data_IF_680990035965
#
_entry.id   IF_680990035965
#
_cell.length_a   1.000
_cell.length_b   1.000
_cell.length_c   1.000
_cell.angle_alpha   90.00
_cell.angle_beta   90.00
_cell.angle_gamma   90.00
#
_symmetry.space_group_name_H-M   'P 1'
#
loop_
_entity.id
_entity.type
_entity.pdbx_description
1 polymer ?
2 non-polymer ?
3 non-polymer ?
4 non-polymer ?
5 non-polymer ?
6 water ?
#
# COMPACT_ATOMS: atom_id res chain seq x y z
N UNK A 5 29.81 2.04 -6.13
CA UNK A 5 29.10 2.92 -7.05
C UNK A 5 27.63 2.46 -7.21
N UNK A 6 26.67 3.35 -6.97
CA UNK A 6 25.28 3.00 -7.18
C UNK A 6 24.89 3.38 -8.61
N UNK A 7 24.61 2.39 -9.44
CA UNK A 7 24.21 2.67 -10.82
C UNK A 7 22.93 3.48 -10.90
N UNK A 8 22.01 3.32 -9.94
CA UNK A 8 20.77 4.07 -9.97
C UNK A 8 20.48 4.71 -8.61
N UNK A 9 19.89 5.88 -8.67
CA UNK A 9 19.48 6.52 -7.43
C UNK A 9 18.46 5.61 -6.71
N UNK A 10 18.38 5.64 -5.37
CA UNK A 10 17.36 4.85 -4.65
C UNK A 10 15.97 5.30 -5.10
N UNK A 11 14.97 4.44 -4.86
CA UNK A 11 13.61 4.69 -5.29
C UNK A 11 12.63 4.53 -4.14
N UNK A 12 11.66 5.44 -4.04
CA UNK A 12 10.57 5.21 -3.10
C UNK A 12 9.26 5.55 -3.77
N UNK A 13 8.19 4.99 -3.21
CA UNK A 13 6.82 5.21 -3.65
C UNK A 13 6.06 5.97 -2.58
N UNK A 14 5.54 7.15 -2.93
CA UNK A 14 4.80 7.90 -1.94
C UNK A 14 3.48 8.44 -2.50
N UNK A 15 2.77 9.26 -1.73
CA UNK A 15 1.54 9.83 -2.28
C UNK A 15 1.08 10.91 -1.33
N UNK A 16 0.22 11.79 -1.85
CA UNK A 16 -0.40 12.85 -1.03
C UNK A 16 -1.75 12.34 -0.54
N UNK A 17 -1.97 12.40 0.79
CA UNK A 17 -3.23 12.01 1.41
C UNK A 17 -3.75 13.17 2.21
N UNK A 18 -5.01 13.07 2.66
CA UNK A 18 -5.63 14.19 3.37
C UNK A 18 -7.00 14.56 2.82
N UNK A 19 -7.67 15.45 3.58
CA UNK A 19 -9.07 15.80 3.31
C UNK A 19 -9.20 16.53 1.97
N UNK A 20 -10.38 16.42 1.39
CA UNK A 20 -10.67 17.08 0.13
C UNK A 20 -10.52 18.59 0.24
N UNK A 21 -9.92 19.18 -0.83
CA UNK A 21 -9.69 20.61 -0.99
C UNK A 21 -8.60 21.14 -0.07
N UNK A 22 -7.85 20.28 0.62
CA UNK A 22 -6.77 20.79 1.49
C UNK A 22 -5.52 21.13 0.71
N UNK A 23 -5.39 20.61 -0.51
CA UNK A 23 -4.32 21.05 -1.40
C UNK A 23 -3.42 19.97 -1.90
N UNK A 24 -3.89 18.72 -1.91
CA UNK A 24 -3.03 17.59 -2.31
C UNK A 24 -2.55 17.75 -3.74
N UNK A 25 -3.48 18.04 -4.68
CA UNK A 25 -3.07 18.11 -6.09
C UNK A 25 -2.26 19.36 -6.35
N UNK A 26 -2.58 20.48 -5.70
CA UNK A 26 -1.75 21.65 -5.90
C UNK A 26 -0.34 21.42 -5.35
N UNK A 27 -0.20 20.73 -4.23
CA UNK A 27 1.15 20.42 -3.71
C UNK A 27 1.87 19.49 -4.68
N UNK A 28 1.18 18.47 -5.23
CA UNK A 28 1.82 17.58 -6.19
C UNK A 28 2.34 18.37 -7.37
N UNK A 29 1.52 19.29 -7.89
CA UNK A 29 1.97 20.12 -9.01
C UNK A 29 3.14 20.96 -8.61
N UNK A 30 3.08 21.59 -7.44
CA UNK A 30 4.19 22.42 -7.00
C UNK A 30 5.48 21.63 -6.85
N UNK A 31 5.44 20.42 -6.30
CA UNK A 31 6.67 19.61 -6.19
C UNK A 31 7.26 19.38 -7.58
N UNK A 32 6.42 19.00 -8.54
CA UNK A 32 7.01 18.68 -9.86
C UNK A 32 7.56 19.94 -10.52
N UNK A 33 6.93 21.08 -10.30
CA UNK A 33 7.32 22.33 -10.94
C UNK A 33 8.62 22.86 -10.32
N UNK A 34 8.74 22.78 -9.00
CA UNK A 34 9.97 23.21 -8.34
C UNK A 34 11.15 22.31 -8.76
N UNK A 35 10.93 20.98 -8.74
CA UNK A 35 12.04 20.09 -9.08
C UNK A 35 12.35 20.15 -10.57
N UNK A 36 11.38 20.50 -11.42
CA UNK A 36 11.66 20.65 -12.86
C UNK A 36 12.67 21.77 -13.12
N UNK A 37 12.71 22.81 -12.23
CA UNK A 37 13.68 23.87 -12.44
C UNK A 37 15.10 23.34 -12.33
N UNK A 38 15.30 22.26 -11.57
CA UNK A 38 16.61 21.62 -11.43
C UNK A 38 16.86 20.56 -12.48
N UNK A 39 15.94 20.36 -13.42
CA UNK A 39 16.07 19.26 -14.35
C UNK A 39 15.71 17.89 -13.78
N UNK A 40 15.02 17.85 -12.64
CA UNK A 40 14.77 16.60 -11.96
C UNK A 40 13.34 16.13 -12.09
N UNK A 41 12.53 16.76 -12.93
CA UNK A 41 11.15 16.34 -13.14
C UNK A 41 10.67 16.99 -14.42
N UNK A 42 9.65 16.38 -15.02
CA UNK A 42 8.79 17.09 -15.94
C UNK A 42 7.75 17.85 -15.14
N UNK A 43 7.67 19.16 -15.35
CA UNK A 43 6.66 19.92 -14.63
C UNK A 43 5.26 19.46 -15.05
N UNK A 44 4.37 19.26 -14.07
CA UNK A 44 3.00 18.79 -14.31
C UNK A 44 2.06 19.86 -13.81
N UNK A 45 1.17 20.31 -14.69
CA UNK A 45 0.22 21.38 -14.35
C UNK A 45 -0.86 20.84 -13.42
N UNK A 46 -1.35 21.72 -12.54
CA UNK A 46 -2.48 21.34 -11.71
C UNK A 46 -3.59 20.72 -12.50
N UNK A 47 -3.99 21.37 -13.60
CA UNK A 47 -5.18 20.91 -14.30
C UNK A 47 -4.99 19.48 -14.81
N UNK A 48 -3.75 19.13 -15.15
CA UNK A 48 -3.41 17.78 -15.66
C UNK A 48 -3.56 16.75 -14.54
N UNK A 49 -2.89 17.00 -13.41
CA UNK A 49 -2.92 16.06 -12.29
C UNK A 49 -4.33 15.94 -11.73
N UNK A 50 -5.06 17.07 -11.65
CA UNK A 50 -6.43 17.09 -11.12
C UNK A 50 -7.37 16.22 -11.93
N UNK A 51 -7.15 16.13 -13.24
CA UNK A 51 -7.97 15.31 -14.13
C UNK A 51 -7.40 13.88 -14.16
N UNK A 52 -7.41 13.23 -13.01
CA UNK A 52 -6.80 11.90 -12.89
C UNK A 52 -7.57 10.87 -13.73
N UNK A 53 -6.87 9.99 -14.42
CA UNK A 53 -7.54 8.94 -15.21
C UNK A 53 -8.04 7.77 -14.38
N UNK A 54 -9.04 7.07 -14.94
CA UNK A 54 -9.48 5.82 -14.34
C UNK A 54 -8.50 4.69 -14.61
N UNK A 55 -8.33 3.83 -13.63
CA UNK A 55 -7.53 2.62 -13.73
C UNK A 55 -8.34 1.49 -13.13
N UNK A 56 -8.30 0.33 -13.79
CA UNK A 56 -9.02 -0.86 -13.39
C UNK A 56 -8.03 -2.00 -13.23
N UNK A 57 -8.24 -2.82 -12.19
CA UNK A 57 -7.27 -3.84 -11.84
C UNK A 57 -7.96 -4.89 -10.98
N UNK A 58 -7.99 -6.14 -11.45
CA UNK A 58 -8.53 -7.26 -10.68
C UNK A 58 -9.95 -6.95 -10.17
N UNK A 59 -10.72 -6.25 -11.02
CA UNK A 59 -12.11 -5.95 -10.71
C UNK A 59 -12.35 -4.70 -9.89
N UNK A 60 -11.38 -3.79 -9.77
CA UNK A 60 -11.55 -2.63 -8.90
C UNK A 60 -11.08 -1.38 -9.64
N UNK A 61 -11.96 -0.38 -9.72
CA UNK A 61 -11.74 0.84 -10.48
C UNK A 61 -11.41 2.00 -9.54
N UNK A 62 -10.32 2.71 -9.84
CA UNK A 62 -9.85 3.80 -9.01
C UNK A 62 -9.40 4.93 -9.93
N UNK A 63 -9.65 6.16 -9.55
CA UNK A 63 -9.08 7.32 -10.26
C UNK A 63 -7.80 7.74 -9.55
N UNK A 64 -6.66 7.73 -10.26
CA UNK A 64 -5.35 7.96 -9.64
C UNK A 64 -4.47 8.69 -10.65
N UNK A 65 -3.87 9.78 -10.22
CA UNK A 65 -2.80 10.42 -10.96
C UNK A 65 -1.46 9.84 -10.52
N UNK A 66 -0.55 9.67 -11.47
CA UNK A 66 0.81 9.20 -11.21
C UNK A 66 1.80 10.26 -11.68
N UNK A 67 2.68 10.69 -10.82
CA UNK A 67 3.76 11.57 -11.27
C UNK A 67 5.07 10.95 -10.81
N UNK A 68 6.12 11.27 -11.56
CA UNK A 68 7.46 10.86 -11.18
C UNK A 68 8.37 12.06 -11.13
N UNK A 69 9.31 12.01 -10.19
CA UNK A 69 10.29 13.06 -10.06
C UNK A 69 11.40 12.51 -9.20
N UNK A 70 12.51 13.25 -9.14
CA UNK A 70 13.56 12.90 -8.19
C UNK A 70 14.05 14.16 -7.50
N UNK A 71 14.59 13.93 -6.31
CA UNK A 71 15.40 14.91 -5.63
C UNK A 71 16.87 14.54 -5.88
N UNK A 72 17.80 15.29 -5.28
CA UNK A 72 19.21 14.92 -5.39
C UNK A 72 19.51 13.59 -4.74
N UNK A 73 18.63 13.12 -3.85
CA UNK A 73 18.86 11.91 -3.09
C UNK A 73 18.10 10.70 -3.60
N UNK A 74 16.92 10.87 -4.22
CA UNK A 74 16.07 9.70 -4.37
C UNK A 74 15.08 9.97 -5.49
N UNK A 75 14.72 8.93 -6.21
CA UNK A 75 13.68 8.95 -7.23
C UNK A 75 12.34 8.55 -6.61
N UNK A 76 11.27 9.22 -7.03
CA UNK A 76 9.94 8.97 -6.46
C UNK A 76 8.92 8.65 -7.52
N UNK A 77 8.05 7.72 -7.16
CA UNK A 77 6.75 7.58 -7.82
C UNK A 77 5.76 8.12 -6.82
N UNK A 78 4.85 8.96 -7.28
CA UNK A 78 3.98 9.69 -6.37
C UNK A 78 2.54 9.60 -6.86
N UNK A 79 1.63 9.12 -6.01
CA UNK A 79 0.22 9.08 -6.38
C UNK A 79 -0.60 10.16 -5.72
N UNK A 80 -1.60 10.61 -6.45
CA UNK A 80 -2.54 11.62 -5.97
C UNK A 80 -3.91 11.25 -6.53
N UNK A 81 -4.97 11.36 -5.75
CA UNK A 81 -6.30 10.89 -6.19
C UNK A 81 -7.35 11.97 -5.98
N UNK A 82 -8.38 12.03 -6.82
CA UNK A 82 -9.37 13.10 -6.67
C UNK A 82 -10.19 12.97 -5.41
N UNK A 83 -10.71 11.79 -5.16
CA UNK A 83 -11.73 11.67 -4.13
C UNK A 83 -11.32 10.80 -2.97
N UNK A 84 -12.00 11.02 -1.85
CA UNK A 84 -11.82 10.18 -0.69
C UNK A 84 -11.98 8.68 -0.99
N UNK A 85 -13.00 8.31 -1.77
CA UNK A 85 -13.19 6.92 -2.14
C UNK A 85 -12.02 6.35 -2.89
N UNK A 86 -11.36 7.15 -3.73
CA UNK A 86 -10.19 6.68 -4.46
C UNK A 86 -9.06 6.32 -3.49
N UNK A 87 -8.88 7.11 -2.42
CA UNK A 87 -7.85 6.79 -1.43
C UNK A 87 -8.21 5.52 -0.66
N UNK A 88 -9.46 5.39 -0.26
CA UNK A 88 -9.87 4.19 0.47
C UNK A 88 -9.56 2.95 -0.35
N UNK A 89 -9.97 2.96 -1.62
CA UNK A 89 -9.76 1.79 -2.48
C UNK A 89 -8.27 1.58 -2.75
N UNK A 90 -7.52 2.66 -3.03
CA UNK A 90 -6.11 2.49 -3.34
C UNK A 90 -5.35 1.94 -2.15
N UNK A 91 -5.66 2.45 -0.96
CA UNK A 91 -4.90 2.01 0.20
C UNK A 91 -5.28 0.58 0.55
N UNK A 92 -6.58 0.22 0.51
CA UNK A 92 -6.96 -1.12 0.91
C UNK A 92 -6.51 -2.15 -0.13
N UNK A 93 -6.62 -1.82 -1.43
CA UNK A 93 -6.16 -2.83 -2.39
C UNK A 93 -4.64 -2.82 -2.57
N UNK A 94 -3.95 -1.82 -2.07
CA UNK A 94 -2.53 -1.68 -2.30
C UNK A 94 -2.16 -1.42 -3.74
N UNK A 95 -3.06 -0.77 -4.50
CA UNK A 95 -2.82 -0.50 -5.91
C UNK A 95 -1.61 0.41 -6.12
N UNK A 96 -1.26 1.23 -5.12
CA UNK A 96 0.00 1.96 -5.12
C UNK A 96 0.81 1.57 -3.89
N UNK A 97 2.08 1.19 -4.09
CA UNK A 97 2.98 1.02 -2.95
C UNK A 97 3.15 2.35 -2.27
N UNK A 98 3.01 2.34 -0.95
CA UNK A 98 3.25 3.59 -0.18
C UNK A 98 4.30 3.33 0.89
N UNK A 99 5.54 3.63 0.56
CA UNK A 99 6.64 3.55 1.50
C UNK A 99 6.54 4.67 2.49
N UNK A 100 5.80 5.72 2.13
CA UNK A 100 5.46 6.78 3.06
C UNK A 100 4.40 7.63 2.41
N UNK A 101 3.87 8.57 3.18
CA UNK A 101 2.82 9.43 2.67
C UNK A 101 3.09 10.83 3.10
N UNK A 102 2.76 11.80 2.24
CA UNK A 102 2.70 13.22 2.64
C UNK A 102 1.25 13.51 2.97
N UNK A 103 1.00 13.80 4.26
CA UNK A 103 -0.32 14.18 4.73
C UNK A 103 -0.45 15.68 4.56
N UNK A 104 -1.39 16.13 3.76
CA UNK A 104 -1.64 17.56 3.54
C UNK A 104 -2.80 17.98 4.43
N UNK A 105 -2.54 19.01 5.26
CA UNK A 105 -3.58 19.53 6.15
C UNK A 105 -3.69 21.02 5.87
N UNK A 106 -4.88 21.51 5.60
CA UNK A 106 -5.03 22.95 5.42
C UNK A 106 -4.89 23.66 6.74
N UNK A 107 -4.01 24.65 6.79
CA UNK A 107 -3.89 25.42 8.01
C UNK A 107 -5.09 26.30 8.29
N UNK A 108 -5.90 26.60 7.27
CA UNK A 108 -7.08 27.44 7.43
C UNK A 108 -8.24 26.65 8.01
N UNK A 109 -8.25 25.33 7.81
CA UNK A 109 -9.35 24.49 8.25
C UNK A 109 -8.98 23.58 9.42
N UNK A 110 -7.71 23.26 9.58
CA UNK A 110 -7.29 22.24 10.51
C UNK A 110 -7.63 20.84 10.04
N UNK A 111 -7.33 19.85 10.87
CA UNK A 111 -7.68 18.45 10.50
C UNK A 111 -9.19 18.31 10.38
N UNK A 112 -9.60 17.50 9.41
CA UNK A 112 -11.01 17.28 9.08
C UNK A 112 -11.26 15.76 9.01
N UNK A 113 -12.50 15.32 8.80
CA UNK A 113 -12.74 13.87 8.96
C UNK A 113 -11.91 13.00 8.08
N UNK A 114 -11.55 13.44 6.87
CA UNK A 114 -10.76 12.56 6.04
C UNK A 114 -9.28 12.64 6.42
N UNK A 115 -8.85 13.72 7.09
CA UNK A 115 -7.53 13.72 7.68
C UNK A 115 -7.40 12.55 8.64
N UNK A 116 -8.41 12.40 9.53
CA UNK A 116 -8.41 11.33 10.50
C UNK A 116 -8.53 9.99 9.80
N UNK A 117 -9.44 9.91 8.82
CA UNK A 117 -9.63 8.60 8.19
C UNK A 117 -8.43 8.15 7.40
N UNK A 118 -7.75 9.08 6.74
CA UNK A 118 -6.56 8.68 5.98
C UNK A 118 -5.40 8.29 6.87
N UNK A 119 -5.27 8.93 8.04
CA UNK A 119 -4.27 8.47 9.00
C UNK A 119 -4.64 7.10 9.53
N UNK A 120 -5.91 6.87 9.85
CA UNK A 120 -6.33 5.56 10.32
C UNK A 120 -5.97 4.52 9.29
N UNK A 121 -6.35 4.75 8.04
CA UNK A 121 -6.09 3.74 7.02
C UNK A 121 -4.59 3.56 6.81
N UNK A 122 -3.82 4.65 6.86
CA UNK A 122 -2.38 4.50 6.68
C UNK A 122 -1.79 3.58 7.72
N UNK A 123 -2.24 3.72 8.97
CA UNK A 123 -1.78 2.81 10.02
C UNK A 123 -2.26 1.39 9.74
N UNK A 124 -3.54 1.23 9.42
CA UNK A 124 -4.07 -0.13 9.29
C UNK A 124 -3.45 -0.88 8.11
N UNK A 125 -3.13 -0.20 7.01
CA UNK A 125 -2.57 -0.91 5.86
C UNK A 125 -1.05 -0.92 5.89
N UNK A 126 -0.42 -0.31 6.89
CA UNK A 126 1.01 -0.45 7.08
C UNK A 126 1.89 0.57 6.40
N UNK A 127 1.38 1.77 6.14
CA UNK A 127 2.28 2.79 5.60
C UNK A 127 3.36 3.08 6.63
N UNK A 128 4.63 3.02 6.30
CA UNK A 128 5.63 3.06 7.38
C UNK A 128 5.74 4.41 8.07
N UNK A 129 5.69 5.48 7.31
CA UNK A 129 6.06 6.79 7.83
C UNK A 129 5.24 7.87 7.14
N UNK A 130 4.99 8.94 7.88
CA UNK A 130 4.25 10.10 7.39
C UNK A 130 5.12 11.37 7.54
N UNK A 131 5.06 12.24 6.51
CA UNK A 131 5.51 13.62 6.63
C UNK A 131 4.30 14.51 6.40
N UNK A 132 4.16 15.60 7.14
CA UNK A 132 3.01 16.50 7.01
C UNK A 132 3.41 17.77 6.28
N UNK A 133 2.58 18.20 5.34
CA UNK A 133 2.66 19.54 4.79
C UNK A 133 1.42 20.30 5.26
N UNK A 134 1.66 21.34 6.07
CA UNK A 134 0.60 22.21 6.59
C UNK A 134 0.41 23.31 5.53
N UNK A 135 -0.58 23.14 4.65
CA UNK A 135 -0.75 23.95 3.48
C UNK A 135 -1.59 25.18 3.79
N UNK A 136 -1.63 26.08 2.81
CA UNK A 136 -2.48 27.28 2.89
C UNK A 136 -1.99 28.20 4.01
N UNK A 137 -0.66 28.19 4.24
CA UNK A 137 -0.08 29.10 5.22
C UNK A 137 -0.37 30.56 4.85
N UNK A 138 -0.53 30.84 3.55
CA UNK A 138 -0.87 32.18 3.12
C UNK A 138 -2.20 32.69 3.63
N UNK A 139 -3.09 31.80 4.06
CA UNK A 139 -4.39 32.16 4.59
C UNK A 139 -4.38 32.42 6.07
N UNK A 140 -3.27 32.18 6.76
CA UNK A 140 -3.26 32.25 8.21
C UNK A 140 -2.13 33.22 8.60
N UNK A 141 -2.49 34.39 9.07
CA UNK A 141 -1.49 35.42 9.36
C UNK A 141 -0.97 35.41 10.81
N UNK A 142 -1.35 34.42 11.62
CA UNK A 142 -0.99 34.38 13.03
C UNK A 142 -0.18 33.10 13.28
N UNK A 143 1.12 33.27 13.57
CA UNK A 143 1.99 32.14 13.92
C UNK A 143 1.43 31.30 15.08
N UNK A 144 0.79 31.95 16.06
CA UNK A 144 0.15 31.24 17.16
C UNK A 144 -0.82 30.20 16.66
N UNK A 145 -1.62 30.55 15.65
CA UNK A 145 -2.64 29.63 15.18
C UNK A 145 -1.97 28.48 14.44
N UNK A 146 -0.87 28.74 13.72
CA UNK A 146 -0.21 27.64 13.02
C UNK A 146 0.36 26.63 14.01
N UNK A 147 0.92 27.10 15.13
CA UNK A 147 1.43 26.14 16.09
C UNK A 147 0.33 25.27 16.69
N UNK A 148 -0.84 25.86 16.94
CA UNK A 148 -1.97 25.09 17.46
C UNK A 148 -2.42 24.03 16.44
N UNK A 149 -2.47 24.36 15.15
CA UNK A 149 -2.82 23.34 14.17
C UNK A 149 -1.74 22.24 14.15
N UNK A 150 -0.42 22.61 14.23
CA UNK A 150 0.63 21.58 14.28
C UNK A 150 0.44 20.67 15.48
N UNK A 151 0.17 21.23 16.67
CA UNK A 151 -0.01 20.36 17.82
C UNK A 151 -1.23 19.44 17.66
N UNK A 152 -2.32 19.99 17.12
CA UNK A 152 -3.50 19.16 16.87
C UNK A 152 -3.19 18.00 15.95
N UNK A 153 -2.41 18.25 14.90
CA UNK A 153 -2.02 17.19 13.95
C UNK A 153 -1.09 16.20 14.63
N UNK A 154 -0.12 16.67 15.43
CA UNK A 154 0.73 15.72 16.13
C UNK A 154 -0.07 14.84 17.07
N UNK A 155 -1.06 15.42 17.77
CA UNK A 155 -1.89 14.61 18.67
C UNK A 155 -2.70 13.58 17.88
N UNK A 156 -3.23 14.00 16.74
CA UNK A 156 -4.02 13.09 15.92
C UNK A 156 -3.15 11.93 15.46
N UNK A 157 -1.94 12.22 14.97
CA UNK A 157 -1.04 11.18 14.52
C UNK A 157 -0.75 10.21 15.64
N UNK A 158 -0.44 10.74 16.85
CA UNK A 158 -0.15 9.88 18.00
C UNK A 158 -1.34 8.99 18.37
N UNK A 159 -2.55 9.47 18.15
CA UNK A 159 -3.72 8.69 18.54
C UNK A 159 -3.93 7.47 17.65
N UNK A 160 -3.26 7.43 16.49
CA UNK A 160 -3.25 6.28 15.59
C UNK A 160 -1.91 5.54 15.62
N UNK A 161 -1.13 5.73 16.67
CA UNK A 161 0.16 5.09 16.96
C UNK A 161 1.25 5.43 15.95
N UNK A 162 1.15 6.55 15.25
CA UNK A 162 2.30 7.11 14.59
C UNK A 162 3.07 7.94 15.60
N UNK A 163 4.35 8.18 15.38
CA UNK A 163 5.18 8.89 16.37
C UNK A 163 5.00 10.39 16.14
N UNK A 164 3.92 10.93 16.70
CA UNK A 164 3.58 12.32 16.48
C UNK A 164 4.63 13.31 16.93
N UNK A 165 5.50 12.91 17.83
CA UNK A 165 6.60 13.75 18.27
C UNK A 165 7.72 13.84 17.24
N UNK A 166 7.88 12.82 16.39
CA UNK A 166 9.06 12.74 15.51
C UNK A 166 8.71 13.07 14.06
N UNK A 167 7.43 13.11 13.73
CA UNK A 167 7.04 13.33 12.34
C UNK A 167 7.36 14.76 11.90
N UNK A 168 8.04 14.96 10.77
CA UNK A 168 8.33 16.32 10.31
C UNK A 168 7.07 16.97 9.82
N UNK A 169 6.87 18.22 10.22
CA UNK A 169 5.76 19.03 9.76
C UNK A 169 6.35 20.29 9.13
N UNK A 170 6.09 20.51 7.85
CA UNK A 170 6.56 21.65 7.11
C UNK A 170 5.35 22.50 6.73
N UNK A 171 5.31 23.77 7.11
CA UNK A 171 4.22 24.65 6.73
C UNK A 171 4.58 25.45 5.47
N UNK A 172 3.57 25.70 4.65
CA UNK A 172 3.81 26.50 3.46
C UNK A 172 2.57 26.67 2.64
N UNK A 173 2.75 27.09 1.39
CA UNK A 173 1.65 27.28 0.46
C UNK A 173 1.99 26.66 -0.88
N UNK A 174 1.29 25.60 -1.24
CA UNK A 174 1.54 24.99 -2.54
C UNK A 174 1.17 25.97 -3.64
N UNK A 175 0.11 26.75 -3.43
CA UNK A 175 -0.34 27.67 -4.49
C UNK A 175 0.62 28.84 -4.66
N UNK A 176 1.14 29.36 -3.57
CA UNK A 176 2.10 30.45 -3.71
C UNK A 176 3.42 29.97 -4.28
N UNK A 177 3.84 28.74 -3.99
CA UNK A 177 5.06 28.24 -4.65
C UNK A 177 4.85 28.08 -6.13
N UNK A 178 3.74 27.51 -6.58
CA UNK A 178 3.47 27.43 -8.03
C UNK A 178 3.43 28.83 -8.68
N UNK A 179 2.76 29.79 -8.06
CA UNK A 179 2.71 31.12 -8.63
C UNK A 179 4.11 31.74 -8.64
N UNK A 180 4.92 31.48 -7.62
CA UNK A 180 6.26 32.05 -7.60
C UNK A 180 7.07 31.56 -8.79
N UNK A 181 7.01 30.24 -9.06
CA UNK A 181 7.75 29.73 -10.22
C UNK A 181 7.20 30.34 -11.51
N UNK A 182 5.89 30.45 -11.63
CA UNK A 182 5.30 31.06 -12.82
C UNK A 182 5.75 32.50 -13.01
N UNK A 183 6.02 33.22 -11.92
CA UNK A 183 6.49 34.59 -11.95
C UNK A 183 7.98 34.76 -12.08
N UNK A 184 8.72 33.66 -12.22
CA UNK A 184 10.14 33.71 -12.50
C UNK A 184 11.08 33.18 -11.43
N UNK A 185 10.54 32.58 -10.34
CA UNK A 185 11.43 32.08 -9.29
C UNK A 185 12.35 30.98 -9.85
N UNK A 186 13.57 30.93 -9.33
CA UNK A 186 14.60 30.12 -9.96
C UNK A 186 14.56 28.66 -9.58
N UNK A 187 13.96 28.31 -8.42
CA UNK A 187 14.06 26.96 -7.89
C UNK A 187 15.28 26.72 -7.03
N UNK A 188 16.15 27.70 -6.91
CA UNK A 188 17.32 27.58 -6.04
C UNK A 188 16.96 27.97 -4.63
N UNK A 189 17.54 27.30 -3.64
CA UNK A 189 17.26 27.63 -2.25
C UNK A 189 17.67 29.04 -1.96
N UNK A 190 16.80 29.77 -1.28
CA UNK A 190 17.06 31.15 -0.92
C UNK A 190 16.49 32.16 -1.88
N UNK A 191 16.10 31.74 -3.08
CA UNK A 191 15.57 32.70 -4.05
C UNK A 191 14.15 33.16 -3.73
N UNK A 192 13.31 32.28 -3.17
CA UNK A 192 11.91 32.62 -2.89
C UNK A 192 11.44 31.82 -1.69
N UNK A 193 10.74 32.45 -0.74
CA UNK A 193 10.47 31.76 0.54
C UNK A 193 9.43 30.68 0.41
N UNK A 194 8.50 30.83 -0.52
CA UNK A 194 7.51 29.80 -0.76
C UNK A 194 8.09 28.59 -1.47
N UNK A 195 8.95 28.81 -2.46
CA UNK A 195 9.65 27.69 -3.09
C UNK A 195 10.53 26.99 -2.07
N UNK A 196 11.16 27.77 -1.15
CA UNK A 196 12.02 27.14 -0.14
C UNK A 196 11.25 26.17 0.73
N UNK A 197 9.96 26.42 0.98
CA UNK A 197 9.18 25.49 1.82
C UNK A 197 8.92 24.20 1.07
N UNK A 198 8.78 24.24 -0.26
CA UNK A 198 8.66 23.00 -1.02
C UNK A 198 9.98 22.24 -1.01
N UNK A 199 11.09 22.97 -1.13
CA UNK A 199 12.40 22.30 -1.05
C UNK A 199 12.57 21.68 0.32
N UNK A 200 12.14 22.37 1.38
CA UNK A 200 12.26 21.81 2.73
C UNK A 200 11.39 20.59 2.91
N UNK A 201 10.16 20.61 2.36
CA UNK A 201 9.33 19.41 2.38
C UNK A 201 10.06 18.23 1.77
N UNK A 202 10.72 18.43 0.63
CA UNK A 202 11.35 17.29 -0.02
C UNK A 202 12.64 16.84 0.68
N UNK A 203 13.31 17.76 1.36
CA UNK A 203 14.42 17.37 2.26
C UNK A 203 13.92 16.48 3.37
N UNK A 204 12.75 16.81 3.95
CA UNK A 204 12.21 16.01 5.05
C UNK A 204 11.73 14.66 4.55
N UNK A 205 11.05 14.62 3.38
CA UNK A 205 10.68 13.35 2.75
C UNK A 205 11.91 12.48 2.51
N UNK A 206 12.96 13.06 1.95
CA UNK A 206 14.19 12.27 1.70
C UNK A 206 14.75 11.69 2.98
N UNK A 207 14.77 12.50 4.04
CA UNK A 207 15.45 12.07 5.27
C UNK A 207 14.62 11.12 6.11
N UNK A 208 13.29 11.28 6.14
CA UNK A 208 12.45 10.64 7.15
C UNK A 208 11.73 9.41 6.61
N UNK A 209 11.34 9.39 5.35
CA UNK A 209 10.69 8.20 4.78
C UNK A 209 11.77 7.20 4.35
N UNK A 210 11.84 6.00 4.93
CA UNK A 210 12.92 5.04 4.55
C UNK A 210 12.71 4.48 3.17
N UNK A 211 13.84 4.25 2.50
CA UNK A 211 13.79 3.50 1.24
C UNK A 211 13.39 2.07 1.55
N UNK A 212 12.47 1.50 0.80
CA UNK A 212 12.06 0.11 1.07
C UNK A 212 13.20 -0.87 0.83
N UNK A 213 13.15 -1.96 1.59
CA UNK A 213 14.06 -3.09 1.34
C UNK A 213 13.83 -3.63 -0.07
N UNK A 214 14.92 -3.99 -0.75
CA UNK A 214 14.76 -4.62 -2.06
C UNK A 214 13.96 -5.90 -1.89
N UNK A 215 13.03 -6.16 -2.83
CA UNK A 215 12.17 -7.34 -2.74
C UNK A 215 12.98 -8.63 -2.71
N UNK A 216 14.10 -8.67 -3.46
CA UNK A 216 14.90 -9.90 -3.48
C UNK A 216 15.59 -10.18 -2.17
N UNK A 217 15.70 -9.16 -1.28
CA UNK A 217 16.34 -9.34 0.01
C UNK A 217 15.39 -9.77 1.13
N UNK A 218 14.08 -9.72 0.89
CA UNK A 218 13.06 -10.10 1.88
C UNK A 218 12.96 -11.64 1.90
N UNK A 219 12.29 -12.24 2.88
CA UNK A 219 12.20 -13.71 2.92
C UNK A 219 11.40 -14.25 1.74
N UNK A 220 11.93 -15.33 1.18
CA UNK A 220 11.30 -15.97 0.04
C UNK A 220 9.82 -16.24 0.30
N UNK A 221 9.00 -15.96 -0.72
CA UNK A 221 7.60 -16.32 -0.72
C UNK A 221 7.15 -16.55 -2.16
N UNK A 222 6.49 -17.69 -2.43
CA UNK A 222 5.92 -17.94 -3.75
C UNK A 222 4.60 -18.64 -3.55
N UNK A 223 3.51 -18.11 -4.09
CA UNK A 223 2.26 -18.84 -4.08
C UNK A 223 2.28 -19.97 -5.13
N UNK A 224 1.85 -21.17 -4.75
CA UNK A 224 1.79 -22.28 -5.70
C UNK A 224 0.61 -22.10 -6.65
N UNK A 225 0.90 -22.14 -7.95
CA UNK A 225 -0.18 -22.00 -8.93
C UNK A 225 -0.52 -23.28 -9.64
N UNK A 226 0.46 -24.13 -9.88
CA UNK A 226 0.24 -25.39 -10.56
C UNK A 226 1.31 -26.35 -10.07
N UNK A 227 1.08 -27.63 -10.33
CA UNK A 227 1.97 -28.65 -9.81
C UNK A 227 2.06 -29.74 -10.86
N UNK A 228 3.25 -30.31 -11.01
CA UNK A 228 3.48 -31.32 -12.02
C UNK A 228 4.26 -32.48 -11.46
N UNK A 229 3.92 -33.70 -11.93
CA UNK A 229 4.65 -34.94 -11.64
C UNK A 229 5.43 -35.33 -12.88
N UNK A 230 6.74 -35.29 -12.80
CA UNK A 230 7.58 -35.64 -13.94
C UNK A 230 8.50 -36.80 -13.61
N UNK A 231 9.13 -36.78 -12.45
CA UNK A 231 9.83 -37.94 -11.91
C UNK A 231 9.18 -38.40 -10.60
N UNK A 232 9.62 -39.58 -10.15
CA UNK A 232 9.18 -40.08 -8.86
C UNK A 232 9.85 -39.44 -7.67
N UNK A 233 10.80 -38.53 -7.88
CA UNK A 233 11.60 -38.01 -6.79
C UNK A 233 11.03 -36.74 -6.12
N UNK A 234 9.98 -36.13 -6.68
CA UNK A 234 9.39 -34.93 -6.07
C UNK A 234 8.32 -34.37 -7.00
N UNK A 235 7.80 -33.21 -6.63
CA UNK A 235 6.82 -32.57 -7.49
C UNK A 235 7.43 -31.26 -7.99
N UNK A 236 7.17 -30.81 -9.23
CA UNK A 236 7.52 -29.45 -9.64
C UNK A 236 6.36 -28.51 -9.33
N UNK A 237 6.61 -27.48 -8.54
CA UNK A 237 5.61 -26.48 -8.18
C UNK A 237 5.91 -25.18 -8.93
N UNK A 238 4.93 -24.62 -9.59
CA UNK A 238 5.15 -23.41 -10.38
C UNK A 238 4.43 -22.21 -9.79
N UNK A 239 5.02 -21.04 -10.01
CA UNK A 239 4.38 -19.79 -9.57
C UNK A 239 5.31 -18.66 -9.88
N UNK A 240 4.90 -17.46 -9.45
CA UNK A 240 5.73 -16.29 -9.58
C UNK A 240 6.27 -15.93 -8.20
N UNK A 241 7.58 -15.80 -8.09
CA UNK A 241 8.18 -15.51 -6.79
C UNK A 241 7.77 -14.10 -6.39
N UNK A 242 7.14 -13.97 -5.23
CA UNK A 242 6.60 -12.64 -4.84
C UNK A 242 7.70 -11.79 -4.22
N UNK A 243 8.57 -12.40 -3.45
CA UNK A 243 9.67 -11.69 -2.83
C UNK A 243 10.76 -12.68 -2.48
N UNK A 244 11.95 -12.15 -2.22
CA UNK A 244 13.11 -12.93 -1.89
C UNK A 244 13.68 -13.76 -3.03
N UNK A 245 14.35 -14.82 -2.66
CA UNK A 245 15.01 -15.70 -3.63
C UNK A 245 15.13 -17.09 -3.05
N UNK A 246 15.32 -18.08 -3.94
CA UNK A 246 15.43 -19.46 -3.51
C UNK A 246 16.52 -20.12 -4.32
N UNK A 247 17.37 -20.87 -3.65
CA UNK A 247 18.54 -21.47 -4.26
C UNK A 247 18.44 -22.98 -4.17
N UNK A 248 18.99 -23.67 -5.17
CA UNK A 248 19.08 -25.12 -5.08
C UNK A 248 19.78 -25.56 -3.79
N UNK A 249 19.20 -26.56 -3.10
CA UNK A 249 19.75 -27.06 -1.84
C UNK A 249 19.14 -26.46 -0.60
N UNK A 250 18.41 -25.36 -0.74
CA UNK A 250 17.79 -24.72 0.41
C UNK A 250 16.56 -25.46 0.91
N UNK A 251 16.37 -25.41 2.23
CA UNK A 251 15.15 -25.88 2.85
C UNK A 251 14.10 -24.78 2.78
N UNK A 252 12.92 -25.14 2.29
CA UNK A 252 11.78 -24.22 2.35
C UNK A 252 10.64 -24.89 3.08
N UNK A 253 9.62 -24.11 3.41
CA UNK A 253 8.40 -24.66 3.97
C UNK A 253 7.26 -24.54 2.97
N UNK A 254 6.36 -25.50 3.05
CA UNK A 254 5.05 -25.49 2.37
C UNK A 254 4.03 -25.09 3.43
N UNK A 255 3.37 -23.95 3.28
CA UNK A 255 2.53 -23.40 4.33
C UNK A 255 1.12 -23.24 3.83
N UNK A 256 0.16 -23.64 4.66
CA UNK A 256 -1.27 -23.50 4.38
C UNK A 256 -1.89 -24.82 4.04
N UNK A 257 -3.17 -24.97 4.41
CA UNK A 257 -4.13 -26.03 4.06
C UNK A 257 -3.84 -27.42 4.63
N UNK A 258 -2.58 -27.78 4.71
CA UNK A 258 -2.13 -28.98 5.39
C UNK A 258 -1.10 -28.54 6.40
N UNK A 259 -0.75 -29.45 7.32
CA UNK A 259 0.28 -29.10 8.30
C UNK A 259 1.53 -28.61 7.57
N UNK A 260 2.17 -27.60 8.14
CA UNK A 260 3.42 -27.08 7.57
C UNK A 260 4.45 -28.19 7.49
N UNK A 261 5.14 -28.26 6.35
CA UNK A 261 6.16 -29.26 6.08
C UNK A 261 7.35 -28.62 5.40
N UNK A 262 8.53 -29.19 5.61
CA UNK A 262 9.71 -28.64 4.96
C UNK A 262 10.22 -29.60 3.90
N UNK A 263 10.87 -29.03 2.89
CA UNK A 263 11.37 -29.82 1.73
C UNK A 263 12.62 -29.12 1.27
N UNK A 264 13.48 -29.84 0.55
CA UNK A 264 14.62 -29.23 -0.11
C UNK A 264 14.27 -28.92 -1.57
N UNK A 265 14.63 -27.72 -2.00
CA UNK A 265 14.52 -27.35 -3.42
C UNK A 265 15.71 -27.94 -4.17
N UNK A 266 15.44 -28.84 -5.11
CA UNK A 266 16.53 -29.50 -5.81
C UNK A 266 16.62 -29.06 -7.26
N UNK A 267 15.80 -28.12 -7.70
CA UNK A 267 15.91 -27.58 -9.04
C UNK A 267 15.10 -26.32 -9.19
N UNK A 268 15.56 -25.41 -10.02
CA UNK A 268 14.90 -24.15 -10.38
C UNK A 268 14.91 -24.06 -11.88
N UNK A 269 13.73 -23.93 -12.49
CA UNK A 269 13.62 -23.91 -13.94
C UNK A 269 12.77 -22.75 -14.42
N UNK A 270 13.21 -22.12 -15.53
CA UNK A 270 12.40 -21.16 -16.27
C UNK A 270 12.45 -21.62 -17.73
N UNK A 271 11.68 -20.97 -18.60
CA UNK A 271 11.69 -21.40 -20.00
C UNK A 271 13.11 -21.36 -20.55
N UNK A 272 13.58 -22.50 -21.02
CA UNK A 272 14.87 -22.60 -21.69
C UNK A 272 16.04 -22.29 -20.74
N UNK A 273 15.84 -22.41 -19.41
CA UNK A 273 16.91 -22.12 -18.46
C UNK A 273 16.83 -23.08 -17.28
N UNK A 274 17.96 -23.65 -16.93
CA UNK A 274 18.17 -24.38 -15.67
C UNK A 274 18.99 -23.49 -14.74
N UNK A 275 18.45 -23.13 -13.56
CA UNK A 275 19.01 -22.05 -12.76
C UNK A 275 19.46 -22.61 -11.42
N UNK A 276 20.43 -21.92 -10.80
CA UNK A 276 20.76 -22.23 -9.40
C UNK A 276 19.89 -21.45 -8.42
N UNK A 277 19.28 -20.37 -8.86
CA UNK A 277 18.67 -19.35 -8.03
C UNK A 277 17.43 -18.85 -8.75
N UNK A 278 16.29 -18.82 -8.09
CA UNK A 278 15.16 -18.04 -8.57
C UNK A 278 14.99 -16.74 -7.77
N UNK A 279 14.63 -15.67 -8.46
CA UNK A 279 14.54 -14.35 -7.82
C UNK A 279 13.13 -13.80 -7.85
N UNK A 280 12.81 -12.89 -6.90
CA UNK A 280 11.58 -12.15 -6.93
C UNK A 280 11.24 -11.63 -8.30
N UNK A 281 10.00 -11.85 -8.72
CA UNK A 281 9.50 -11.48 -10.02
C UNK A 281 9.55 -12.60 -11.03
N UNK A 282 10.40 -13.61 -10.84
CA UNK A 282 10.61 -14.70 -11.80
C UNK A 282 9.41 -15.66 -11.70
N UNK A 283 8.89 -16.09 -12.86
CA UNK A 283 7.98 -17.23 -12.95
C UNK A 283 8.85 -18.46 -13.07
N UNK A 284 8.70 -19.39 -12.12
CA UNK A 284 9.62 -20.51 -12.02
C UNK A 284 8.87 -21.81 -11.82
N UNK A 285 9.57 -22.90 -12.07
CA UNK A 285 9.20 -24.22 -11.60
C UNK A 285 10.24 -24.69 -10.61
N UNK A 286 9.82 -25.06 -9.41
CA UNK A 286 10.72 -25.51 -8.35
C UNK A 286 10.51 -26.99 -8.13
N UNK A 287 11.57 -27.77 -8.19
CA UNK A 287 11.52 -29.19 -7.88
C UNK A 287 11.64 -29.39 -6.38
N UNK A 288 10.64 -30.00 -5.78
CA UNK A 288 10.53 -30.15 -4.32
C UNK A 288 10.76 -31.61 -3.96
N UNK A 289 11.87 -31.87 -3.26
CA UNK A 289 12.26 -33.23 -2.91
C UNK A 289 11.26 -33.92 -2.01
N UNK A 290 10.85 -35.14 -2.39
CA UNK A 290 10.05 -35.97 -1.52
C UNK A 290 8.58 -35.62 -1.45
N UNK A 291 8.14 -34.56 -2.13
CA UNK A 291 6.75 -34.12 -2.05
C UNK A 291 5.97 -34.83 -3.14
N UNK A 292 4.81 -35.36 -2.80
CA UNK A 292 3.96 -35.94 -3.82
C UNK A 292 2.94 -34.90 -4.25
N UNK A 293 2.55 -34.99 -5.50
CA UNK A 293 1.66 -34.00 -6.06
C UNK A 293 0.42 -33.89 -5.22
N UNK A 294 -0.01 -34.99 -4.61
CA UNK A 294 -1.19 -34.99 -3.77
C UNK A 294 -1.02 -34.17 -2.48
N UNK A 295 0.22 -33.97 -2.01
CA UNK A 295 0.58 -33.20 -0.81
C UNK A 295 0.49 -31.69 -1.06
N UNK A 296 0.34 -31.23 -2.30
CA UNK A 296 0.61 -29.83 -2.61
C UNK A 296 -0.40 -29.32 -3.61
N UNK A 297 -0.87 -28.09 -3.40
CA UNK A 297 -1.98 -27.60 -4.20
C UNK A 297 -1.97 -26.08 -4.20
N UNK A 298 -2.73 -25.55 -5.16
CA UNK A 298 -2.96 -24.11 -5.26
C UNK A 298 -3.57 -23.53 -3.97
N UNK A 299 -3.06 -22.38 -3.53
CA UNK A 299 -3.45 -21.82 -2.23
C UNK A 299 -2.37 -21.99 -1.18
N UNK A 300 -1.64 -23.09 -1.25
CA UNK A 300 -0.40 -23.18 -0.46
C UNK A 300 0.62 -22.18 -0.96
N UNK A 301 1.55 -21.82 -0.08
CA UNK A 301 2.70 -21.02 -0.48
C UNK A 301 3.97 -21.78 -0.11
N UNK A 302 5.04 -21.45 -0.81
CA UNK A 302 6.40 -21.87 -0.46
C UNK A 302 7.10 -20.67 0.15
N UNK A 303 7.85 -20.89 1.24
CA UNK A 303 8.41 -19.75 1.94
C UNK A 303 9.70 -20.14 2.65
N UNK A 304 10.52 -19.12 2.93
CA UNK A 304 11.65 -19.36 3.87
C UNK A 304 11.07 -19.87 5.18
N UNK A 305 11.61 -20.93 5.78
CA UNK A 305 10.94 -21.52 6.97
C UNK A 305 10.80 -20.53 8.12
N UNK A 306 9.61 -20.54 8.73
CA UNK A 306 9.33 -19.60 9.82
C UNK A 306 9.04 -18.18 9.42
N UNK A 307 9.11 -17.83 8.14
CA UNK A 307 8.87 -16.45 7.75
C UNK A 307 7.42 -16.07 7.58
N UNK A 308 6.52 -17.05 7.42
CA UNK A 308 5.10 -16.82 7.35
C UNK A 308 4.46 -18.05 7.96
N UNK A 309 3.35 -17.85 8.66
CA UNK A 309 2.70 -18.93 9.39
C UNK A 309 1.24 -19.03 8.94
N UNK A 310 0.62 -20.20 9.10
CA UNK A 310 -0.79 -20.35 8.71
C UNK A 310 -1.71 -19.89 9.82
N UNK A 311 -2.84 -19.30 9.39
CA UNK A 311 -3.79 -18.74 10.33
C UNK A 311 -5.18 -18.90 9.79
N UNK A 312 -6.15 -18.77 10.72
CA UNK A 312 -7.54 -18.83 10.32
C UNK A 312 -8.31 -17.61 10.71
N UNK A 313 -7.81 -16.79 11.62
CA UNK A 313 -8.67 -15.68 12.06
C UNK A 313 -7.86 -14.41 12.15
N UNK A 314 -8.41 -13.29 11.65
CA UNK A 314 -7.64 -12.05 11.62
C UNK A 314 -8.58 -10.87 11.52
N UNK A 315 -8.08 -9.73 11.95
CA UNK A 315 -8.79 -8.49 11.69
C UNK A 315 -8.32 -7.92 10.39
N UNK A 316 -9.21 -7.17 9.73
CA UNK A 316 -8.93 -6.65 8.41
C UNK A 316 -9.65 -5.32 8.25
N UNK A 317 -9.16 -4.50 7.34
CA UNK A 317 -9.93 -3.38 6.82
C UNK A 317 -10.53 -3.83 5.52
N UNK A 318 -11.86 -3.69 5.39
CA UNK A 318 -12.62 -4.15 4.25
C UNK A 318 -13.38 -3.00 3.61
N UNK A 319 -13.33 -2.95 2.29
CA UNK A 319 -14.13 -2.04 1.47
C UNK A 319 -15.16 -2.86 0.72
N UNK A 320 -16.41 -2.40 0.74
CA UNK A 320 -17.49 -3.07 0.04
C UNK A 320 -17.72 -2.35 -1.29
N UNK A 321 -17.67 -3.10 -2.40
CA UNK A 321 -17.86 -2.46 -3.71
C UNK A 321 -19.29 -2.00 -3.93
N UNK A 322 -19.44 -0.86 -4.58
CA UNK A 322 -20.76 -0.43 -5.01
C UNK A 322 -21.25 -1.27 -6.18
N UNK A 323 -22.58 -1.32 -6.36
CA UNK A 323 -23.14 -2.03 -7.50
C UNK A 323 -22.57 -1.50 -8.82
N UNK A 324 -22.38 -0.18 -8.88
CA UNK A 324 -21.84 0.50 -10.07
C UNK A 324 -20.45 -0.01 -10.45
N UNK A 325 -19.64 -0.40 -9.47
CA UNK A 325 -18.31 -0.88 -9.79
C UNK A 325 -18.25 -2.41 -9.77
N UNK A 326 -19.39 -3.07 -9.79
CA UNK A 326 -19.41 -4.49 -9.96
C UNK A 326 -19.79 -5.26 -8.71
N UNK A 327 -20.06 -4.58 -7.61
CA UNK A 327 -20.47 -5.25 -6.40
C UNK A 327 -21.95 -5.51 -6.39
N UNK A 328 -22.45 -5.67 -5.18
CA UNK A 328 -23.88 -5.85 -4.93
C UNK A 328 -24.47 -4.65 -4.19
N UNK A 329 -25.79 -4.50 -4.27
CA UNK A 329 -26.48 -3.42 -3.60
C UNK A 329 -26.62 -3.61 -2.10
N UNK A 330 -26.41 -4.79 -1.60
CA UNK A 330 -26.70 -5.15 -0.22
C UNK A 330 -25.47 -5.02 0.68
N UNK A 331 -25.66 -4.59 1.92
CA UNK A 331 -24.52 -4.41 2.83
C UNK A 331 -23.92 -5.74 3.24
N UNK A 332 -22.66 -5.66 3.70
CA UNK A 332 -22.09 -6.80 4.41
C UNK A 332 -22.61 -6.77 5.85
N UNK A 333 -22.78 -7.93 6.45
CA UNK A 333 -23.39 -8.06 7.77
C UNK A 333 -22.69 -9.14 8.56
N UNK A 334 -22.75 -9.08 9.89
CA UNK A 334 -22.07 -10.09 10.71
C UNK A 334 -22.61 -11.48 10.42
N UNK A 335 -21.69 -12.42 10.23
CA UNK A 335 -22.00 -13.80 9.95
C UNK A 335 -22.25 -14.06 8.50
N UNK A 336 -22.13 -13.05 7.64
CA UNK A 336 -22.07 -13.32 6.21
C UNK A 336 -20.86 -14.21 5.92
N UNK A 337 -21.04 -15.19 5.02
CA UNK A 337 -20.02 -16.20 4.73
C UNK A 337 -19.70 -16.26 3.25
N UNK A 338 -19.01 -15.23 2.72
CA UNK A 338 -18.60 -15.22 1.31
C UNK A 338 -17.32 -16.03 1.09
N UNK A 339 -16.77 -15.90 -0.12
CA UNK A 339 -15.47 -16.49 -0.42
C UNK A 339 -14.38 -15.45 -0.30
N UNK A 340 -13.24 -15.88 0.24
CA UNK A 340 -12.07 -15.05 0.36
C UNK A 340 -11.00 -15.53 -0.61
N UNK A 341 -10.68 -14.67 -1.58
CA UNK A 341 -9.65 -15.03 -2.58
C UNK A 341 -8.28 -14.61 -2.05
N UNK A 342 -7.49 -15.63 -1.68
CA UNK A 342 -6.23 -15.44 -1.00
C UNK A 342 -5.14 -15.95 -1.94
N UNK A 343 -4.58 -15.03 -2.70
CA UNK A 343 -3.51 -15.16 -3.72
C UNK A 343 -3.87 -15.95 -4.94
N UNK A 344 -4.45 -17.14 -4.75
CA UNK A 344 -4.70 -18.05 -5.88
C UNK A 344 -6.00 -18.81 -5.78
N UNK A 345 -6.71 -18.80 -4.63
CA UNK A 345 -7.86 -19.65 -4.51
C UNK A 345 -8.86 -19.03 -3.54
N UNK A 346 -10.13 -19.38 -3.73
CA UNK A 346 -11.19 -19.00 -2.80
C UNK A 346 -11.17 -19.91 -1.58
N UNK A 347 -11.33 -19.31 -0.40
CA UNK A 347 -11.49 -20.02 0.87
C UNK A 347 -12.78 -19.48 1.48
N UNK A 348 -13.66 -20.35 1.92
CA UNK A 348 -14.85 -19.89 2.63
C UNK A 348 -14.50 -19.29 4.00
N UNK A 349 -15.18 -18.19 4.36
CA UNK A 349 -14.91 -17.57 5.64
C UNK A 349 -16.19 -16.93 6.17
N UNK A 350 -16.13 -16.53 7.42
CA UNK A 350 -17.24 -15.83 8.02
C UNK A 350 -16.73 -14.53 8.57
N UNK A 351 -17.51 -13.46 8.41
CA UNK A 351 -17.10 -12.16 8.92
C UNK A 351 -17.87 -11.84 10.21
N UNK A 352 -17.24 -11.04 11.07
CA UNK A 352 -17.81 -10.78 12.39
C UNK A 352 -17.19 -9.54 13.00
N UNK A 353 -17.73 -9.10 14.14
CA UNK A 353 -17.09 -8.10 15.01
C UNK A 353 -16.81 -6.80 14.23
N UNK A 354 -17.83 -6.29 13.55
CA UNK A 354 -17.66 -5.03 12.81
C UNK A 354 -17.46 -3.90 13.81
N UNK A 355 -16.39 -3.13 13.59
CA UNK A 355 -15.97 -2.10 14.56
C UNK A 355 -15.81 -0.80 13.80
N UNK A 356 -16.65 0.16 14.16
CA UNK A 356 -16.66 1.48 13.58
C UNK A 356 -15.41 2.25 14.00
N UNK A 357 -15.16 3.33 13.26
CA UNK A 357 -13.89 4.04 13.49
C UNK A 357 -13.82 4.60 14.91
N UNK A 358 -14.97 4.87 15.55
CA UNK A 358 -14.93 5.34 16.93
C UNK A 358 -14.83 4.20 17.96
N UNK A 359 -14.67 2.92 17.54
CA UNK A 359 -14.53 1.77 18.41
C UNK A 359 -15.81 1.05 18.72
N UNK A 360 -16.95 1.63 18.38
CA UNK A 360 -18.21 1.00 18.69
C UNK A 360 -18.54 -0.09 17.70
N UNK A 361 -19.46 -0.93 18.11
CA UNK A 361 -19.91 -2.03 17.24
C UNK A 361 -20.80 -1.47 16.15
N UNK A 362 -20.72 -2.05 14.98
CA UNK A 362 -21.55 -1.65 13.86
C UNK A 362 -22.39 -2.82 13.43
N UNK A 363 -23.58 -2.49 12.88
CA UNK A 363 -24.54 -3.49 12.43
C UNK A 363 -24.25 -3.99 11.02
N UNK A 364 -23.54 -3.20 10.22
CA UNK A 364 -23.39 -3.56 8.83
C UNK A 364 -22.38 -2.59 8.25
N UNK A 365 -21.89 -2.88 7.04
CA UNK A 365 -21.16 -1.88 6.27
C UNK A 365 -21.72 -1.84 4.87
N UNK A 366 -22.11 -0.64 4.44
CA UNK A 366 -22.91 -0.49 3.23
C UNK A 366 -21.94 -0.42 2.06
N UNK A 367 -22.43 -0.71 0.85
CA UNK A 367 -21.56 -0.56 -0.33
C UNK A 367 -20.98 0.84 -0.46
N UNK A 368 -19.70 0.90 -0.83
CA UNK A 368 -18.97 2.14 -0.91
C UNK A 368 -18.33 2.55 0.38
N UNK A 369 -18.60 1.84 1.49
CA UNK A 369 -18.00 2.17 2.77
C UNK A 369 -16.93 1.13 3.12
N UNK A 370 -16.16 1.43 4.12
CA UNK A 370 -15.11 0.60 4.65
C UNK A 370 -15.25 0.47 6.15
N UNK A 371 -14.79 -0.66 6.70
CA UNK A 371 -14.83 -0.86 8.13
C UNK A 371 -13.81 -1.90 8.55
N UNK A 372 -13.44 -1.88 9.82
CA UNK A 372 -12.66 -2.95 10.45
C UNK A 372 -13.59 -4.12 10.79
N UNK A 373 -13.22 -5.33 10.38
CA UNK A 373 -13.99 -6.52 10.74
C UNK A 373 -13.06 -7.69 10.89
N UNK A 374 -13.54 -8.72 11.53
CA UNK A 374 -12.83 -9.96 11.73
C UNK A 374 -13.29 -10.97 10.70
N UNK A 375 -12.33 -11.70 10.16
CA UNK A 375 -12.54 -12.79 9.20
C UNK A 375 -12.05 -14.09 9.85
N UNK A 376 -12.85 -15.15 9.72
CA UNK A 376 -12.46 -16.48 10.16
C UNK A 376 -12.62 -17.39 8.97
N UNK A 377 -11.51 -18.01 8.54
CA UNK A 377 -11.53 -18.92 7.37
C UNK A 377 -11.79 -20.37 7.82
N UNK A 378 -12.39 -21.15 6.91
CA UNK A 378 -12.70 -22.54 7.24
C UNK A 378 -11.45 -23.39 7.31
N UNK A 379 -10.40 -23.02 6.57
CA UNK A 379 -9.15 -23.78 6.53
C UNK A 379 -8.02 -22.80 6.76
N UNK A 380 -6.91 -23.24 7.37
CA UNK A 380 -5.77 -22.35 7.58
C UNK A 380 -5.03 -22.06 6.28
N UNK A 381 -4.55 -20.83 6.16
CA UNK A 381 -3.80 -20.42 4.96
C UNK A 381 -2.70 -19.49 5.45
N UNK A 382 -1.62 -19.38 4.65
CA UNK A 382 -0.54 -18.49 5.08
C UNK A 382 -1.08 -17.06 5.08
N UNK A 383 -1.00 -16.39 6.23
CA UNK A 383 -1.55 -15.05 6.37
C UNK A 383 -0.47 -14.23 7.05
N UNK A 384 -0.32 -12.97 6.62
CA UNK A 384 0.55 -12.02 7.33
C UNK A 384 -0.12 -10.65 7.28
N UNK A 385 0.30 -9.80 8.22
CA UNK A 385 -0.15 -8.42 8.18
C UNK A 385 0.21 -7.77 6.84
N UNK A 386 -0.72 -7.05 6.27
CA UNK A 386 -0.52 -6.42 4.97
C UNK A 386 -0.91 -7.23 3.77
N UNK A 387 -1.24 -8.51 3.95
CA UNK A 387 -1.70 -9.33 2.85
C UNK A 387 -3.05 -8.80 2.37
N UNK A 388 -3.19 -8.64 1.09
CA UNK A 388 -4.46 -8.32 0.48
C UNK A 388 -5.24 -9.55 0.07
N UNK A 389 -6.56 -9.39 0.04
CA UNK A 389 -7.43 -10.45 -0.41
C UNK A 389 -8.67 -9.80 -1.04
N UNK A 390 -9.34 -10.55 -1.90
CA UNK A 390 -10.61 -10.15 -2.45
C UNK A 390 -11.73 -10.95 -1.79
N UNK A 391 -12.91 -10.35 -1.69
CA UNK A 391 -14.10 -11.04 -1.19
C UNK A 391 -15.00 -11.25 -2.40
N UNK A 392 -15.44 -12.48 -2.60
CA UNK A 392 -16.10 -12.88 -3.85
C UNK A 392 -17.40 -13.62 -3.56
N UNK A 393 -18.34 -13.49 -4.48
CA UNK A 393 -19.49 -14.36 -4.47
C UNK A 393 -19.72 -14.76 -5.92
N UNK A 394 -19.69 -16.07 -6.19
CA UNK A 394 -19.77 -16.58 -7.54
C UNK A 394 -18.69 -16.08 -8.48
N UNK A 395 -17.46 -15.94 -7.98
CA UNK A 395 -16.38 -15.52 -8.83
C UNK A 395 -16.29 -14.04 -9.13
N UNK A 396 -17.29 -13.24 -8.73
CA UNK A 396 -17.20 -11.79 -8.92
C UNK A 396 -16.72 -11.15 -7.62
N UNK A 397 -15.85 -10.18 -7.75
CA UNK A 397 -15.34 -9.48 -6.58
C UNK A 397 -16.42 -8.52 -6.05
N UNK A 398 -16.74 -8.65 -4.77
CA UNK A 398 -17.75 -7.81 -4.12
C UNK A 398 -17.15 -7.00 -2.99
N UNK A 399 -15.90 -7.25 -2.64
CA UNK A 399 -15.23 -6.52 -1.57
C UNK A 399 -13.74 -6.69 -1.73
N UNK A 400 -12.99 -5.87 -0.99
CA UNK A 400 -11.54 -6.01 -0.94
C UNK A 400 -11.09 -5.80 0.47
N UNK A 401 -10.05 -6.48 0.89
CA UNK A 401 -9.56 -6.36 2.23
C UNK A 401 -8.05 -6.39 2.34
N UNK A 402 -7.58 -5.94 3.48
CA UNK A 402 -6.17 -6.07 3.89
C UNK A 402 -6.12 -6.55 5.34
N UNK A 403 -5.28 -7.54 5.60
CA UNK A 403 -5.07 -8.04 6.93
C UNK A 403 -4.40 -6.97 7.78
N UNK A 404 -5.03 -6.61 8.88
CA UNK A 404 -4.42 -5.66 9.82
C UNK A 404 -3.95 -6.25 11.13
N UNK A 405 -4.49 -7.38 11.55
CA UNK A 405 -4.00 -8.02 12.79
C UNK A 405 -4.32 -9.51 12.80
N UNK A 406 -3.31 -10.32 13.08
CA UNK A 406 -3.56 -11.76 13.18
C UNK A 406 -4.13 -12.06 14.56
N UNK A 407 -5.21 -12.85 14.60
CA UNK A 407 -5.83 -13.26 15.85
C UNK A 407 -5.59 -14.71 16.22
N UNK A 408 -5.71 -15.64 15.27
CA UNK A 408 -5.44 -17.06 15.53
C UNK A 408 -4.84 -17.67 14.27
X LIG B 1 -20.12 -19.91 -4.72
X LIG B 1 -19.04 -20.30 -5.49
X LIG B 1 -19.56 -18.76 -3.84
X LIG B 1 -18.90 -17.83 -4.59
X LIG B 1 -20.79 -18.17 -3.08
X LIG B 1 -20.30 -17.44 -1.99
X LIG C 1 -6.38 -2.90 -8.35
X LIG C 1 -6.91 -1.64 -9.03
X LIG C 1 -6.35 -2.69 -6.95
X LIG C 1 -6.15 -1.51 -10.68
X LIG D 1 -7.19 18.52 -3.03
X LIG D 1 -6.62 18.21 -1.69
X LIG D 1 -8.65 18.22 -3.12
X LIG D 1 -6.41 17.93 -4.15
X LIG D 1 -7.06 20.11 -3.19
X LIG D 1 -6.65 21.04 -4.42
X LIG D 1 -5.18 20.93 -4.66
X LIG D 1 -7.57 20.78 -5.55
X LIG D 1 -6.93 22.47 -3.79
X LIG D 1 -8.28 22.85 -3.46
X LIG D 1 -8.41 24.33 -3.65
X LIG D 1 -7.55 25.01 -2.70
X LIG D 1 -8.01 24.84 -5.04
X LIG D 1 -8.86 25.87 -5.51
X LIG D 1 -6.58 25.36 -4.81
X LIG D 1 -6.18 26.37 -5.70
X LIG D 1 -6.68 25.89 -3.38
X LIG D 1 -5.39 25.89 -2.73
X LIG D 1 -4.45 24.89 -2.77
X LIG D 1 -3.36 25.19 -2.13
X LIG D 1 -3.58 26.46 -1.65
X LIG D 1 -2.74 27.29 -0.88
X LIG D 1 -1.59 27.07 -0.46
X LIG D 1 -3.35 28.51 -0.61
X LIG D 1 -4.60 28.89 -1.01
X LIG D 1 -5.02 30.10 -0.66
X LIG D 1 -5.40 28.10 -1.74
X LIG D 1 -4.82 26.91 -2.02
X LIG E 1 -10.28 15.92 14.23
X LIG E 1 -10.58 15.10 12.98
X LIG E 1 -8.91 15.75 14.57
X LIG E 1 -12.23 15.57 12.41
X LIG F 1 11.58 -32.51 -13.25
X LIG F 1 12.54 -33.42 -12.79
X LIG F 1 12.27 -31.35 -14.04
X LIG F 1 12.41 -30.19 -13.27
X LIG F 1 11.39 -31.10 -15.28
X LIG F 1 12.13 -30.39 -16.22
X LIG G 1 -24.73 -10.46 -0.22
X LIG G 1 -24.81 -11.03 -1.49
X LIG G 1 -23.49 -9.51 -0.22
X LIG G 1 -23.35 -8.78 -1.35
X LIG G 1 -23.63 -8.62 1.02
X LIG G 1 -24.30 -9.35 2.01
X LIG H 1 23.50 -0.67 -7.55
X LIG H 1 24.76 -0.51 -8.13
X LIG H 1 22.55 -0.02 -8.54
X LIG H 1 21.88 1.04 -7.98
X LIG H 1 21.67 -1.16 -9.13
X LIG H 1 21.18 -0.71 -10.39
X LIG I 1 -16.96 17.85 9.39
X LIG I 1 -17.20 18.46 8.00
X LIG I 1 -15.99 18.57 10.13
X LIG I 1 -16.37 17.47 6.74
X LIG J 1 -9.44 -11.70 -7.87
X LIG J 1 -8.89 -11.85 -9.28
X LIG J 1 -8.50 -10.95 -7.13
X LIG J 1 -8.87 -13.62 -9.64
X LIG K 1 28.55 0.67 -16.54
X LIG K 1 27.79 1.81 -16.93
X LIG K 1 29.87 0.59 -17.28
X LIG K 1 29.85 -0.48 -18.21
X LIG K 1 31.07 0.50 -16.37
X LIG K 1 31.31 -0.84 -15.90
X LIG L 1 1.99 -1.82 2.85
X LIG L 1 0.81 -2.57 2.96
X LIG L 1 1.75 -0.72 1.80
X LIG L 1 2.76 0.23 1.84
X LIG L 1 0.36 -0.11 2.16
X LIG L 1 -0.26 0.30 0.98
X LIG M 1 -6.86 16.65 -5.74
#
# INVERSE_FOLDING_TARGET
ARAKFERTKPHANIGTIGHVDHGKTTLTAAITTVLAKAGMAKARAYADIDAAPEEKARGITINTAHVEYETGNRHYAHVDCPGHADYVKNMITGAAQMDGAILVVSAADGPMPQTREHILLAKQVGVPNIVVFLNKEDMVDDAELLELVELEVRELLSSYDFPGDDIPIVAGSALQALEAIQGGASGQKGDNPWVDKILKLMEEVDAYIPTPEREVDRPFLMAVEDVFTITGRGTVATGRIERGSVKVGETIEIVGLRDTRSTTVTGVEMFQKTLDEGLAGDNVGLLLRGIQKTDIERGMVLAKPGSITPHTKFESEVYVLKKEEGGRHTPFFPGYRPQFYVRTTDVTGAISDFTADDGSAAEMVIPGDRIKMTVELINPIAIEQGMRFAIREGGRTIGAGVVSKILQ
GOL C1 O1 C2 O2 C3 O3
BME C1 C2 O1 S2
GDP PB O1B O2B O3B O3A PA O1A O2A O5' C5' C4' O4' C3' O3' C2' O2' C1' N9 C8 N7 C5 C6 O6 N1 C2 N2 N3 C4
BME C1 C2 O1 S2
GOL C1 O1 C2 O2 C3 O3
GOL C1 O1 C2 O2 C3 O3
GOL C1 O1 C2 O2 C3 O3
BME C1 C2 O1 S2
BME C1 C2 O1 S2
GOL C1 O1 C2 O2 C3 O3
GOL C1 O1 C2 O2 C3 O3
MG MG
#
